data_IF_273614397807
#
_entry.id   IF_273614397807
#
_cell.length_a   1.000
_cell.length_b   1.000
_cell.length_c   1.000
_cell.angle_alpha   90.00
_cell.angle_beta   90.00
_cell.angle_gamma   90.00
#
_symmetry.space_group_name_H-M   'P 1'
#
loop_
_entity.id
_entity.type
_entity.pdbx_description
1 polymer ?
#
# COMPACT_ATOMS: atom_id res chain seq x y z
N UNK A 1 27.84 46.15 66.37
CA UNK A 1 27.17 46.34 65.59
C UNK A 1 27.10 45.64 64.27
N UNK A 2 25.76 45.32 63.64
CA UNK A 2 25.77 44.25 63.25
C UNK A 2 25.97 44.42 61.51
N UNK A 3 26.46 43.40 60.86
CA UNK A 3 26.84 42.87 59.26
C UNK A 3 25.67 42.73 58.55
N UNK A 4 25.03 43.44 57.57
CA UNK A 4 23.65 43.16 57.18
C UNK A 4 24.71 42.37 55.45
N UNK A 5 24.15 41.17 55.30
CA UNK A 5 24.61 40.44 54.59
C UNK A 5 23.83 40.15 53.76
N UNK A 6 24.02 40.86 52.13
CA UNK A 6 23.35 40.50 51.34
C UNK A 6 23.10 39.41 50.71
N UNK A 7 22.11 38.96 50.21
CA UNK A 7 21.82 37.42 49.98
C UNK A 7 21.48 37.61 48.27
N UNK A 8 22.60 37.95 47.78
CA UNK A 8 22.65 37.54 46.41
C UNK A 8 22.13 36.10 45.75
N UNK A 9 21.63 35.46 45.79
CA UNK A 9 20.75 34.48 45.77
C UNK A 9 19.86 34.37 45.00
N UNK A 10 18.70 35.21 45.86
CA UNK A 10 17.13 35.68 45.40
C UNK A 10 17.13 36.44 44.29
N UNK A 11 18.01 37.29 43.50
CA UNK A 11 18.39 38.14 42.49
C UNK A 11 18.99 37.47 41.52
N UNK A 12 19.80 36.17 41.41
CA UNK A 12 20.30 35.35 40.24
C UNK A 12 19.11 34.66 40.02
N UNK A 13 18.22 33.78 41.12
CA UNK A 13 16.75 33.12 40.84
C UNK A 13 15.91 33.72 39.94
N UNK A 14 15.91 34.87 40.44
CA UNK A 14 14.50 36.02 39.69
C UNK A 14 15.22 36.20 37.87
N UNK A 15 16.68 36.35 37.97
CA UNK A 15 17.65 36.81 36.65
C UNK A 15 16.76 35.41 36.14
N UNK A 16 17.17 33.89 36.03
CA UNK A 16 16.86 33.00 35.54
C UNK A 16 15.62 32.15 35.29
N UNK A 17 14.39 33.01 35.68
CA UNK A 17 12.74 32.61 35.53
C UNK A 17 12.61 33.42 34.41
N UNK A 18 13.37 34.77 34.80
CA UNK A 18 12.50 35.91 33.45
C UNK A 18 13.36 35.14 32.32
N UNK A 19 15.09 34.61 32.02
CA UNK A 19 14.98 33.88 31.33
C UNK A 19 14.47 32.77 30.32
N UNK A 20 14.14 31.88 30.85
CA UNK A 20 12.98 30.56 30.52
C UNK A 20 11.41 31.73 30.05
N UNK A 21 11.64 32.54 31.02
CA UNK A 21 10.19 32.84 30.50
C UNK A 21 10.01 33.61 29.08
N UNK A 22 11.04 34.05 28.40
CA UNK A 22 11.76 35.13 27.00
C UNK A 22 12.06 33.72 26.04
N UNK A 23 12.12 32.50 26.29
CA UNK A 23 12.32 31.54 25.17
C UNK A 23 10.95 31.06 25.10
N UNK A 24 9.74 31.05 25.68
CA UNK A 24 9.03 30.48 25.43
C UNK A 24 7.77 31.42 24.31
N UNK A 25 8.79 32.38 24.08
CA UNK A 25 7.75 33.64 23.28
C UNK A 25 7.82 34.01 21.93
N UNK A 26 8.76 32.77 22.03
CA UNK A 26 9.30 32.54 20.19
C UNK A 26 8.11 31.72 19.41
N UNK A 27 7.07 32.47 18.52
CA UNK A 27 6.39 31.51 17.74
C UNK A 27 7.25 30.31 17.10
N UNK A 28 6.69 29.31 17.39
CA UNK A 28 7.12 28.23 16.98
C UNK A 28 6.74 28.42 15.20
N UNK A 29 7.45 28.61 14.17
CA UNK A 29 7.31 28.27 12.98
C UNK A 29 6.55 27.18 12.50
N UNK A 30 5.92 27.23 13.21
CA UNK A 30 4.68 25.88 12.19
C UNK A 30 4.50 26.61 10.75
N UNK A 31 5.21 25.44 9.97
CA UNK A 31 5.04 25.63 8.15
C UNK A 31 4.46 26.74 8.04
N UNK A 32 4.81 27.75 7.83
CA UNK A 32 3.77 28.58 7.14
C UNK A 32 3.24 27.88 5.40
N UNK A 33 2.17 27.97 5.92
CA UNK A 33 1.32 27.34 4.38
C UNK A 33 1.81 28.14 3.18
N UNK A 34 2.26 27.79 2.51
CA UNK A 34 2.84 28.28 1.46
C UNK A 34 1.65 27.87 0.20
N UNK A 35 1.35 29.58 0.38
CA UNK A 35 0.33 29.70 -0.58
C UNK A 35 0.79 29.67 -2.50
N UNK A 36 1.48 28.42 -2.65
CA UNK A 36 1.52 27.86 -3.83
C UNK A 36 0.15 27.79 -4.50
N UNK A 37 -0.61 28.62 -5.48
CA UNK A 37 -1.03 28.21 -6.58
C UNK A 37 -1.45 26.79 -6.64
N UNK A 38 -2.19 25.79 -6.71
CA UNK A 38 -2.00 24.55 -7.34
C UNK A 38 -1.53 24.76 -8.66
N UNK A 39 -0.65 24.34 -8.92
CA UNK A 39 0.08 24.52 -10.26
C UNK A 39 -0.78 22.99 -10.91
N UNK A 40 -1.06 23.41 -11.87
CA UNK A 40 -2.20 22.32 -12.34
C UNK A 40 -1.41 21.38 -13.43
N UNK A 41 -0.82 20.35 -12.66
CA UNK A 41 0.02 19.49 -13.87
C UNK A 41 -1.06 18.72 -14.10
N UNK A 42 -0.93 19.09 -15.41
CA UNK A 42 -1.64 17.91 -16.09
C UNK A 42 -0.76 16.32 -16.60
N UNK A 43 -1.47 15.37 -15.70
CA UNK A 43 -0.47 14.10 -15.54
C UNK A 43 -0.24 13.51 -17.05
N UNK A 44 0.91 13.39 -17.37
CA UNK A 44 0.98 13.08 -18.65
C UNK A 44 0.53 11.78 -18.87
N UNK A 45 -0.05 11.48 -19.92
CA UNK A 45 -0.19 9.88 -20.51
C UNK A 45 1.17 9.16 -20.59
N UNK A 46 0.66 7.63 -20.15
CA UNK A 46 2.09 6.78 -19.99
C UNK A 46 1.58 5.72 -20.65
N UNK A 47 2.34 4.90 -21.43
CA UNK A 47 2.13 3.89 -22.03
C UNK A 47 2.61 2.77 -21.17
N UNK A 48 2.63 1.40 -21.41
CA UNK A 48 3.55 0.66 -20.04
C UNK A 48 2.99 -1.00 -21.05
N UNK A 49 4.01 -1.52 -21.21
CA UNK A 49 3.66 -3.22 -21.75
C UNK A 49 4.10 -3.85 -20.31
N UNK A 50 3.16 -4.99 -20.08
CA UNK A 50 3.12 -6.12 -19.03
C UNK A 50 2.32 -7.28 -19.21
N UNK A 51 1.82 -8.04 -17.48
CA UNK A 51 1.14 -8.77 -17.43
C UNK A 51 0.06 -8.43 -16.51
N UNK A 52 -0.86 -8.92 -17.18
CA UNK A 52 -2.09 -8.80 -16.35
C UNK A 52 -1.67 -9.91 -15.10
N UNK A 53 -2.54 -9.12 -13.73
CA UNK A 53 -2.69 -10.18 -12.44
C UNK A 53 -3.86 -9.44 -12.13
N UNK A 54 -4.63 -10.83 -11.78
CA UNK A 54 -6.34 -11.09 -11.23
C UNK A 54 -6.70 -11.67 -9.63
N UNK A 55 -7.15 -9.94 -8.67
CA UNK A 55 -7.44 -10.99 -7.75
C UNK A 55 -8.98 -10.62 -7.88
N UNK A 56 -9.53 -12.11 -7.55
CA UNK A 56 -11.02 -12.12 -7.36
C UNK A 56 -11.34 -12.13 -5.67
N UNK A 57 -12.39 -11.07 -5.25
CA UNK A 57 -12.84 -11.26 -3.61
C UNK A 57 -14.16 -11.67 -3.63
N UNK A 58 -15.03 -12.79 -2.76
CA UNK A 58 -15.84 -13.31 -3.15
C UNK A 58 -16.80 -13.26 -1.66
N UNK A 59 -17.42 -12.44 -1.50
CA UNK A 59 -18.06 -12.41 0.26
C UNK A 59 -18.81 -13.74 0.27
N UNK A 60 -18.99 -14.12 1.35
CA UNK A 60 -20.19 -15.19 1.52
C UNK A 60 -21.11 -15.21 2.00
N UNK A 61 -21.01 -13.67 2.91
CA UNK A 61 -22.26 -13.32 3.94
C UNK A 61 -23.01 -12.76 2.77
N UNK A 62 -22.97 -11.78 1.64
CA UNK A 62 -23.36 -11.11 0.04
C UNK A 62 -23.51 -11.59 -0.35
N UNK A 63 -23.11 -12.67 -1.17
CA UNK A 63 -22.52 -13.75 -2.16
C UNK A 63 -22.26 -12.41 -3.43
N UNK A 64 -21.55 -11.68 -3.04
CA UNK A 64 -20.88 -10.96 -4.54
C UNK A 64 -19.76 -11.27 -4.27
N UNK A 65 -19.25 -11.19 -5.79
CA UNK A 65 -18.04 -11.25 -5.99
C UNK A 65 -17.14 -10.36 -6.97
N UNK A 66 -16.30 -9.57 -6.85
CA UNK A 66 -15.19 -8.67 -7.11
C UNK A 66 -14.23 -9.15 -8.18
N UNK A 67 -14.32 -8.08 -8.71
CA UNK A 67 -12.93 -8.66 -9.36
C UNK A 67 -12.03 -7.37 -9.79
N UNK A 68 -10.75 -7.72 -9.32
CA UNK A 68 -9.62 -6.80 -8.88
C UNK A 68 -8.49 -7.04 -9.81
N UNK A 69 -7.69 -5.81 -10.86
CA UNK A 69 -7.03 -6.07 -12.08
C UNK A 69 -5.41 -4.98 -11.30
N UNK A 70 -4.58 -5.96 -11.71
CA UNK A 70 -3.16 -5.36 -11.78
C UNK A 70 -2.33 -5.72 -12.94
N UNK A 71 -1.41 -4.49 -13.09
CA UNK A 71 -0.36 -4.89 -13.96
C UNK A 71 1.22 -4.82 -13.39
N UNK A 72 1.41 -5.91 -13.86
CA UNK A 72 3.26 -6.00 -13.63
C UNK A 72 3.80 -5.55 -14.75
N UNK A 73 4.57 -4.60 -14.89
CA UNK A 73 5.03 -4.20 -16.20
C UNK A 73 6.31 -4.26 -16.21
N UNK A 74 7.09 -4.72 -17.58
CA UNK A 74 8.02 -5.75 -17.68
C UNK A 74 8.95 -5.16 -17.51
N UNK A 75 9.72 -3.79 -17.25
CA UNK A 75 10.37 -3.29 -16.83
C UNK A 75 10.70 -2.96 -14.89
N UNK A 76 9.57 -3.89 -14.47
CA UNK A 76 9.32 -3.76 -13.25
C UNK A 76 8.49 -2.75 -12.53
N UNK A 77 7.84 -3.53 -11.54
CA UNK A 77 6.83 -2.52 -10.36
C UNK A 77 5.60 -3.12 -10.79
N UNK A 78 4.46 -3.03 -9.69
CA UNK A 78 3.09 -3.45 -9.95
C UNK A 78 2.10 -1.88 -10.35
N UNK A 79 1.21 -2.51 -10.62
CA UNK A 79 0.06 -0.88 -10.58
C UNK A 79 -1.06 -1.72 -10.59
N UNK A 80 -2.02 -0.84 -9.74
CA UNK A 80 -3.51 -1.50 -9.62
C UNK A 80 -4.19 -0.51 -10.70
N UNK A 81 -5.24 -1.48 -11.28
CA UNK A 81 -5.59 -1.15 -13.02
C UNK A 81 -7.08 -0.71 -12.53
N UNK A 82 -6.96 0.56 -12.84
CA UNK A 82 -8.60 1.58 -12.96
C UNK A 82 -9.12 1.59 -14.17
N UNK A 83 -10.72 1.74 -14.59
CA UNK A 83 -11.28 2.09 -16.00
C UNK A 83 -12.26 1.32 -16.42
N UNK A 84 -12.53 1.61 -17.62
CA UNK A 84 -13.72 0.90 -17.77
C UNK A 84 -13.09 -0.50 -19.08
N UNK A 85 -14.08 -1.56 -18.71
CA UNK A 85 -13.60 -2.43 -19.93
C UNK A 85 -12.96 -3.52 -19.15
N UNK A 86 -12.20 -3.12 -18.01
CA UNK A 86 -11.20 -3.96 -17.38
C UNK A 86 -11.61 -5.20 -16.82
N UNK A 87 -13.01 -5.55 -17.02
CA UNK A 87 -13.82 -6.43 -16.96
C UNK A 87 -13.32 -7.89 -17.70
N UNK A 88 -12.97 -7.32 -19.34
CA UNK A 88 -12.55 -8.24 -20.48
C UNK A 88 -11.11 -8.76 -20.45
N UNK A 89 -10.57 -8.19 -19.30
CA UNK A 89 -9.19 -8.32 -19.12
C UNK A 89 -8.80 -10.20 -18.18
N UNK A 90 -8.01 -10.85 -18.83
CA UNK A 90 -7.86 -12.44 -18.17
C UNK A 90 -6.42 -12.23 -17.09
N UNK A 91 -6.51 -13.14 -16.20
CA UNK A 91 -5.26 -13.60 -15.71
C UNK A 91 -4.43 -13.81 -16.54
N UNK A 92 -2.98 -13.36 -16.42
CA UNK A 92 -1.85 -13.96 -17.12
C UNK A 92 -1.50 -13.54 -18.40
N UNK A 93 -2.90 -12.86 -19.35
CA UNK A 93 -2.83 -12.33 -20.25
C UNK A 93 -1.31 -10.72 -19.99
N UNK A 94 -0.91 -10.25 -21.61
CA UNK A 94 0.30 -9.76 -21.80
C UNK A 94 -0.46 -8.69 -22.56
N UNK A 95 -0.41 -7.34 -22.05
CA UNK A 95 -1.21 -5.88 -22.65
C UNK A 95 -0.20 -5.12 -22.17
N UNK A 96 -1.03 -4.13 -23.48
CA UNK A 96 -0.25 -2.53 -23.72
C UNK A 96 -1.20 -1.78 -23.23
N UNK A 97 -1.16 -0.75 -22.37
CA UNK A 97 -2.20 0.00 -21.44
C UNK A 97 -1.09 1.52 -21.70
N UNK A 98 -2.18 2.12 -21.81
CA UNK A 98 -2.36 3.64 -21.79
C UNK A 98 -3.08 4.33 -20.89
N UNK A 99 -2.64 5.38 -20.27
CA UNK A 99 -3.44 6.37 -19.07
C UNK A 99 -2.78 6.75 -18.24
N UNK A 100 -3.11 7.41 -17.38
CA UNK A 100 -2.54 8.37 -15.79
C UNK A 100 -2.45 7.55 -14.87
N UNK A 101 -0.64 7.80 -14.51
CA UNK A 101 0.03 6.92 -13.27
C UNK A 101 -0.33 8.08 -12.08
N UNK A 102 -0.84 7.57 -11.04
CA UNK A 102 -1.35 7.77 -10.13
C UNK A 102 -0.97 7.33 -8.51
N UNK A 103 0.41 7.31 -7.76
CA UNK A 103 1.06 6.34 -7.06
C UNK A 103 1.01 4.83 -7.14
N UNK A 104 0.43 3.97 -6.81
CA UNK A 104 0.32 2.97 -7.27
C UNK A 104 -1.06 2.36 -8.30
N UNK A 105 -1.39 3.34 -8.65
CA UNK A 105 -2.60 3.30 -9.51
C UNK A 105 -2.37 4.02 -10.88
N UNK A 106 -2.52 2.55 -11.88
CA UNK A 106 -2.74 3.23 -13.23
C UNK A 106 -3.95 3.38 -13.93
N UNK A 107 -4.29 4.38 -14.35
CA UNK A 107 -5.63 4.85 -14.33
C UNK A 107 -5.69 4.40 -16.11
N UNK A 108 -6.62 3.38 -16.37
CA UNK A 108 -6.41 2.93 -17.81
C UNK A 108 -7.38 3.77 -18.54
N UNK A 109 -7.00 3.93 -19.40
CA UNK A 109 -7.70 5.41 -21.04
C UNK A 109 -7.38 4.19 -21.92
N UNK A 110 -7.03 3.28 -22.46
CA UNK A 110 -6.36 2.47 -23.65
C UNK A 110 -5.93 0.89 -23.07
N UNK A 111 -6.11 0.24 -24.05
CA UNK A 111 -5.58 -1.19 -23.11
C UNK A 111 -5.72 -2.09 -24.83
N UNK A 112 -4.76 -2.54 -25.11
CA UNK A 112 -4.63 -3.99 -26.67
C UNK A 112 -3.55 -5.16 -25.91
N UNK A 113 -4.03 -5.98 -26.37
CA UNK A 113 -3.53 -7.74 -25.89
C UNK A 113 -2.23 -7.73 -26.83
N UNK A 114 -1.40 -7.69 -26.65
CA UNK A 114 0.14 -8.15 -27.03
C UNK A 114 0.25 -9.62 -27.06
N UNK A 115 0.96 -10.43 -27.75
CA UNK A 115 1.48 -11.90 -27.88
C UNK A 115 2.46 -11.77 -26.80
N UNK A 116 1.95 -12.89 -26.31
CA UNK A 116 2.73 -13.73 -24.92
C UNK A 116 4.54 -13.24 -25.04
N UNK A 117 4.86 -13.30 -24.11
CA UNK A 117 6.45 -13.03 -23.85
C UNK A 117 7.04 -14.71 -23.92
N UNK A 118 7.99 -14.80 -24.53
CA UNK A 118 8.01 -16.82 -25.07
C UNK A 118 7.39 -17.58 -23.98
N UNK A 119 7.02 -18.71 -24.42
CA UNK A 119 6.50 -19.89 -23.86
C UNK A 119 7.25 -20.74 -22.64
N UNK A 120 8.69 -20.63 -22.59
CA UNK A 120 9.20 -21.23 -21.90
C UNK A 120 8.64 -20.60 -20.17
N UNK A 121 8.71 -19.28 -20.29
CA UNK A 121 8.47 -18.35 -19.32
C UNK A 121 6.83 -18.59 -18.65
N UNK A 122 6.08 -19.34 -19.58
CA UNK A 122 4.52 -19.59 -18.97
C UNK A 122 4.52 -20.58 -18.66
N UNK A 123 5.35 -21.65 -18.78
CA UNK A 123 5.57 -23.05 -18.38
C UNK A 123 6.32 -23.04 -16.81
N UNK A 124 6.98 -21.98 -16.98
CA UNK A 124 7.61 -22.04 -15.30
C UNK A 124 6.75 -21.26 -14.22
N UNK A 125 5.82 -20.03 -14.59
CA UNK A 125 4.49 -20.29 -14.13
C UNK A 125 3.57 -21.17 -13.60
N UNK A 126 3.51 -22.26 -14.54
CA UNK A 126 2.55 -23.45 -14.09
C UNK A 126 3.09 -24.28 -13.32
N UNK A 127 4.33 -24.73 -12.53
CA UNK A 127 5.00 -25.24 -11.59
C UNK A 127 5.03 -24.86 -10.27
N UNK A 128 4.46 -23.43 -9.93
CA UNK A 128 4.18 -22.96 -8.84
C UNK A 128 3.45 -23.68 -7.60
N UNK A 129 3.54 -24.01 -6.26
CA UNK A 129 2.92 -24.77 -5.27
C UNK A 129 1.79 -23.87 -4.85
N UNK A 130 0.97 -24.43 -5.14
CA UNK A 130 -0.56 -24.16 -4.99
C UNK A 130 -0.77 -24.21 -3.21
N UNK A 131 -1.14 -22.72 -2.62
CA UNK A 131 -1.66 -22.66 -1.40
C UNK A 131 -2.93 -22.31 -0.59
N UNK A 132 -3.39 -22.57 0.17
CA UNK A 132 -4.10 -21.76 1.10
C UNK A 132 -4.52 -21.64 2.43
N UNK A 133 -4.29 -20.29 2.90
CA UNK A 133 -4.10 -19.73 4.27
C UNK A 133 -5.65 -19.05 4.50
N UNK A 134 -5.60 -19.76 5.85
CA UNK A 134 -7.15 -18.89 6.34
C UNK A 134 -6.82 -18.37 7.56
N UNK A 135 -7.25 -17.43 8.10
CA UNK A 135 -7.16 -16.60 9.36
C UNK A 135 -7.79 -15.09 9.49
N UNK A 136 -7.10 -14.32 10.46
CA UNK A 136 -7.61 -13.10 10.34
C UNK A 136 -6.95 -12.05 9.39
N UNK A 137 -7.64 -11.27 8.62
CA UNK A 137 -6.94 -10.27 7.94
C UNK A 137 -6.62 -8.85 8.69
N UNK A 138 -5.49 -8.77 8.58
CA UNK A 138 -4.04 -8.29 9.12
C UNK A 138 -3.73 -7.06 8.07
N UNK A 139 -3.45 -5.36 8.57
CA UNK A 139 -2.49 -4.81 7.69
C UNK A 139 -1.39 -4.74 8.05
N UNK A 140 -0.20 -4.73 6.94
CA UNK A 140 0.93 -3.88 7.60
C UNK A 140 1.75 -2.57 6.63
N UNK A 141 2.40 -2.34 7.14
CA UNK A 141 3.01 -0.66 6.77
C UNK A 141 4.60 -1.36 5.78
N UNK A 142 4.61 -1.33 4.89
CA UNK A 142 5.97 -1.29 4.43
C UNK A 142 6.81 0.46 3.70
N UNK A 143 7.56 0.61 4.36
CA UNK A 143 8.58 1.56 4.89
C UNK A 143 9.78 1.70 3.64
N UNK A 144 9.68 2.15 2.50
CA UNK A 144 10.88 2.85 1.57
C UNK A 144 11.89 3.82 1.75
N UNK A 145 12.34 3.72 3.52
CA UNK A 145 12.87 5.29 3.77
C UNK A 145 13.61 5.85 2.54
N UNK A 146 14.60 4.83 1.83
CA UNK A 146 15.35 5.76 0.41
C UNK A 146 14.76 6.37 -0.10
N UNK A 147 13.45 5.69 -0.73
CA UNK A 147 12.96 6.34 -1.25
C UNK A 147 11.76 7.39 -0.79
N UNK A 148 11.45 7.93 0.46
CA UNK A 148 10.97 8.68 1.39
C UNK A 148 9.30 8.53 1.20
N UNK A 149 8.91 7.00 0.90
CA UNK A 149 7.08 7.04 0.27
C UNK A 149 6.82 5.79 1.29
N UNK A 150 6.05 5.24 1.39
CA UNK A 150 5.28 4.06 2.41
C UNK A 150 3.88 3.63 1.67
N UNK A 151 3.76 2.28 1.67
CA UNK A 151 3.02 1.47 0.71
C UNK A 151 1.95 0.63 2.35
N UNK A 152 0.92 0.49 1.53
CA UNK A 152 0.28 -0.89 2.50
C UNK A 152 0.15 -2.20 2.15
N UNK A 153 0.24 -3.29 3.11
CA UNK A 153 -0.18 -4.55 2.12
C UNK A 153 -1.11 -5.29 3.67
N UNK A 154 -1.18 -6.90 2.51
CA UNK A 154 -2.26 -7.67 3.46
C UNK A 154 -1.33 -8.74 3.74
N UNK A 155 -2.04 -9.22 5.12
CA UNK A 155 -1.37 -10.31 5.56
C UNK A 155 -2.10 -11.33 6.39
N UNK A 156 -2.89 -12.49 6.13
CA UNK A 156 -3.15 -13.44 6.71
C UNK A 156 -2.35 -13.54 8.14
N UNK A 157 -3.41 -13.60 9.51
CA UNK A 157 -2.99 -14.05 10.75
C UNK A 157 -3.89 -15.27 11.07
N UNK A 158 -2.60 -16.48 10.84
CA UNK A 158 -3.43 -17.65 11.16
C UNK A 158 -3.75 -17.94 12.57
N UNK A 159 -4.31 -19.17 13.06
CA UNK A 159 -4.23 -19.50 14.57
C UNK A 159 -3.19 -19.63 15.54
N UNK A 160 -2.35 -20.19 14.79
CA UNK A 160 -1.05 -20.09 15.53
C UNK A 160 -0.27 -18.75 15.69
N UNK A 161 -0.79 -17.86 15.26
CA UNK A 161 -0.46 -15.78 15.36
C UNK A 161 0.78 -15.65 13.93
N UNK A 162 1.04 -16.82 13.51
CA UNK A 162 1.73 -16.25 12.01
C UNK A 162 1.08 -15.70 10.77
N UNK A 163 2.20 -14.99 10.74
CA UNK A 163 1.63 -14.19 9.35
C UNK A 163 2.37 -14.57 8.01
N UNK A 164 1.19 -14.72 6.98
CA UNK A 164 1.43 -14.93 5.76
C UNK A 164 1.15 -13.41 4.94
N UNK A 165 1.97 -12.86 4.21
CA UNK A 165 2.11 -11.80 3.82
C UNK A 165 1.10 -12.36 2.20
N UNK A 166 0.48 -11.23 2.20
CA UNK A 166 -0.46 -11.56 0.55
C UNK A 166 0.11 -10.52 -0.50
N UNK A 167 0.34 -10.82 -1.87
CA UNK A 167 1.21 -10.24 -3.18
C UNK A 167 -0.48 -10.17 -3.50
N UNK A 168 -1.02 -9.19 -3.50
CA UNK A 168 -2.21 -9.12 -4.56
C UNK A 168 -2.41 -7.70 -5.49
N UNK A 169 -3.24 -8.27 -6.54
CA UNK A 169 -3.01 -7.13 -7.71
C UNK A 169 -3.14 -6.18 -7.80
N UNK A 170 -4.29 -5.60 -6.79
CA UNK A 170 -4.60 -4.69 -6.21
C UNK A 170 -5.36 -4.77 -4.64
N UNK A 171 -5.10 -3.35 -3.78
CA UNK A 171 -5.44 -3.67 -2.58
C UNK A 171 -6.97 -3.30 -2.99
N UNK A 172 -8.31 -4.28 -2.11
CA UNK A 172 -9.48 -4.68 -2.28
C UNK A 172 -9.99 -3.11 -1.29
N UNK A 173 -11.01 -2.44 -1.85
CA UNK A 173 -11.83 -1.93 -0.94
C UNK A 173 -12.93 -2.41 -0.49
N UNK A 174 -13.08 -3.60 -0.27
CA UNK A 174 -14.65 -4.81 0.17
C UNK A 174 -13.48 -5.36 0.99
N UNK A 175 -12.32 -5.07 1.66
CA UNK A 175 -12.03 -6.13 2.67
C UNK A 175 -11.26 -5.19 3.81
N UNK A 176 -11.80 -5.19 5.09
CA UNK A 176 -11.81 -4.87 6.34
C UNK A 176 -10.26 -5.53 7.60
N UNK A 177 -9.68 -4.12 7.79
CA UNK A 177 -8.55 -5.49 9.31
C UNK A 177 -9.55 -5.77 10.34
N UNK A 178 -9.31 -7.26 10.17
CA UNK A 178 -10.07 -7.93 11.58
C UNK A 178 -11.59 -8.86 10.61
N UNK A 179 -11.35 -9.11 9.52
CA UNK A 179 -12.05 -10.32 8.79
C UNK A 179 -11.44 -11.09 8.67
N UNK A 180 -12.38 -12.53 8.98
CA UNK A 180 -11.87 -14.11 8.89
C UNK A 180 -12.23 -14.07 7.57
N UNK A 181 -10.67 -14.33 6.61
CA UNK A 181 -10.73 -15.10 5.21
C UNK A 181 -10.23 -15.87 4.95
N UNK A 182 -10.37 -16.62 3.95
CA UNK A 182 -9.27 -17.90 3.30
C UNK A 182 -8.97 -17.28 1.88
N UNK A 183 -7.63 -16.91 1.82
CA UNK A 183 -6.34 -16.29 0.45
C UNK A 183 -5.97 -17.58 0.10
N UNK A 184 -6.01 -17.89 -1.19
CA UNK A 184 -6.08 -18.90 -2.18
C UNK A 184 -4.92 -17.99 -3.22
N UNK A 185 -4.21 -18.49 -3.52
CA UNK A 185 -2.73 -18.42 -4.58
C UNK A 185 -1.64 -19.22 -4.43
N UNK A 186 -0.35 -18.88 -4.65
CA UNK A 186 1.09 -19.81 -5.19
C UNK A 186 2.14 -19.42 -4.18
N UNK A 187 2.89 -20.13 -3.98
CA UNK A 187 3.80 -19.94 -2.75
C UNK A 187 4.94 -19.14 -3.87
N UNK A 188 5.34 -17.92 -2.81
CA UNK A 188 5.66 -16.57 -4.03
C UNK A 188 6.89 -16.73 -3.77
N UNK A 189 8.32 -16.26 -5.01
CA UNK A 189 9.55 -16.47 -4.99
C UNK A 189 10.18 -16.34 -3.80
N UNK A 190 9.64 -15.61 -2.85
CA UNK A 190 10.65 -15.28 -0.78
C UNK A 190 10.15 -16.56 -0.47
N UNK A 191 9.39 -17.55 -0.63
CA UNK A 191 9.01 -18.90 -0.43
C UNK A 191 8.18 -18.59 1.24
N UNK A 192 7.82 -17.53 1.20
CA UNK A 192 7.21 -17.45 2.58
C UNK A 192 5.83 -16.59 2.34
N UNK A 193 5.63 -15.56 1.39
CA UNK A 193 4.23 -15.41 0.93
C UNK A 193 3.50 -15.57 0.23
N UNK A 194 2.16 -15.15 0.16
CA UNK A 194 1.47 -15.70 -1.53
C UNK A 194 1.02 -14.62 -2.06
N UNK A 195 1.40 -15.51 -3.59
CA UNK A 195 1.09 -14.92 -4.96
C UNK A 195 -0.69 -15.12 -5.06
N UNK A 196 -1.21 -13.94 -4.05
CA UNK A 196 -3.13 -14.24 -3.93
C UNK A 196 -3.81 -13.73 -5.25
N UNK A 197 -4.34 -15.18 -5.72
CA UNK A 197 -5.41 -15.15 -7.00
C UNK A 197 -6.97 -14.95 -6.53
N UNK A 198 -7.46 -15.52 -5.25
CA UNK A 198 -8.55 -15.20 -4.43
C UNK A 198 -8.52 -15.26 -3.14
N UNK A 199 -9.33 -14.25 -2.79
CA UNK A 199 -10.14 -13.77 -1.28
C UNK A 199 -11.60 -14.23 -1.27
N UNK A 200 -11.64 -15.45 0.02
CA UNK A 200 -13.26 -15.36 0.29
C UNK A 200 -13.51 -14.81 1.60
N UNK A 201 -14.18 -13.68 1.88
CA UNK A 201 -14.19 -13.11 3.05
C UNK A 201 -15.39 -14.66 3.99
N UNK A 202 -15.17 -15.01 4.98
CA UNK A 202 -15.99 -15.60 5.62
C UNK A 202 -16.68 -14.88 7.29
N UNK A 203 -16.63 -13.97 7.42
CA UNK A 203 -16.76 -13.17 8.31
C UNK A 203 -16.77 -11.81 8.69
N UNK A 204 -17.51 -11.05 8.75
CA UNK A 204 -17.30 -9.20 9.17
C UNK A 204 -15.74 -9.25 10.25
N UNK A 205 -15.31 -7.97 10.77
CA UNK A 205 -14.51 -8.07 12.00
C UNK A 205 -15.34 -8.08 13.34
N UNK A 206 -14.77 -8.55 14.33
CA UNK A 206 -15.19 -8.47 15.10
C UNK A 206 -15.39 -7.73 16.71
#
# INVERSE_FOLDING_TARGET
>A
MPMLVHNNSLLLRFLGVMLVLALASFPAAAHQAETTQPTTINPALVTATGTVAELTVRNTLTGVTLRYFGLTVDQGGSYALTGTGLDTLSDGSRVNVTGILAGNMFKVSLFGSVAPADSAARAALQAKTKKTVSGTLAVYHKDFFQQGRGEYGLAVRDASNKHTQLNVAAIPDSLQIGMLISADGTVAADGSSLDTTSITILALPA
#
